data_IF_066459839523
#
_entry.id   IF_066459839523
#
_cell.length_a   1.000
_cell.length_b   1.000
_cell.length_c   1.000
_cell.angle_alpha   90.00
_cell.angle_beta   90.00
_cell.angle_gamma   90.00
#
_symmetry.space_group_name_H-M   'P 1'
#
loop_
_entity.id
_entity.type
_entity.pdbx_description
1 polymer ?
#
# COMPACT_ATOMS: atom_id res chain seq x y z
N UNK A 1 9.02 3.75 -23.23
CA UNK A 1 7.67 2.73 -23.80
C UNK A 1 7.08 3.00 -22.13
N UNK A 2 5.60 3.30 -23.10
CA UNK A 2 4.84 4.10 -21.74
C UNK A 2 4.26 2.98 -21.29
N UNK A 3 4.38 1.61 -21.33
CA UNK A 3 3.68 0.33 -20.64
C UNK A 3 4.33 0.29 -18.82
N UNK A 4 6.01 0.23 -19.79
CA UNK A 4 6.96 0.44 -18.45
C UNK A 4 6.67 1.48 -17.08
N UNK A 5 6.86 2.60 -18.22
CA UNK A 5 6.62 3.68 -17.36
C UNK A 5 4.95 3.90 -16.43
N UNK A 6 4.16 3.61 -17.14
CA UNK A 6 3.10 2.97 -16.14
C UNK A 6 3.20 2.23 -14.94
N UNK A 7 3.89 0.75 -15.55
CA UNK A 7 3.99 0.14 -14.18
C UNK A 7 5.13 0.82 -13.04
N UNK A 8 6.62 1.54 -13.35
CA UNK A 8 7.13 1.81 -13.03
C UNK A 8 6.31 3.27 -11.76
N UNK A 9 5.54 3.88 -12.47
CA UNK A 9 4.68 4.95 -11.55
C UNK A 9 3.73 4.27 -10.46
N UNK A 10 3.30 3.22 -10.89
CA UNK A 10 2.54 2.42 -9.86
C UNK A 10 3.20 2.34 -8.33
N UNK A 11 4.56 1.00 -9.06
CA UNK A 11 5.50 0.15 -8.52
C UNK A 11 6.36 2.12 -7.05
N UNK A 12 6.36 3.19 -7.75
CA UNK A 12 6.82 3.52 -6.96
C UNK A 12 5.82 4.51 -5.93
N UNK A 13 4.85 4.87 -6.48
CA UNK A 13 3.75 5.29 -5.41
C UNK A 13 3.17 4.57 -4.07
N UNK A 14 3.21 3.09 -4.66
CA UNK A 14 3.66 2.28 -3.59
C UNK A 14 4.08 2.25 -3.10
N UNK A 15 5.41 2.60 -3.11
CA UNK A 15 6.91 1.90 -2.40
C UNK A 15 6.71 3.28 -1.63
N UNK A 16 6.29 4.27 -1.71
CA UNK A 16 6.55 5.78 -1.11
C UNK A 16 5.68 5.41 0.19
N UNK A 17 4.33 5.48 -0.48
CA UNK A 17 3.37 5.10 0.51
C UNK A 17 3.83 3.84 1.67
N UNK A 18 4.34 2.79 1.18
CA UNK A 18 4.66 2.20 2.35
C UNK A 18 5.63 2.59 3.31
N UNK A 19 6.83 3.27 2.96
CA UNK A 19 7.70 3.88 3.14
C UNK A 19 7.14 4.60 4.43
N UNK A 20 5.89 5.47 4.38
CA UNK A 20 5.29 6.39 5.10
C UNK A 20 4.59 5.79 5.87
N UNK A 21 4.30 4.67 5.66
CA UNK A 21 2.95 4.19 6.49
C UNK A 21 3.76 2.96 7.86
N UNK A 22 4.98 2.54 7.50
CA UNK A 22 5.97 2.05 8.58
C UNK A 22 5.96 2.80 10.00
N UNK A 23 6.17 3.77 10.12
CA UNK A 23 6.11 4.33 11.26
C UNK A 23 4.95 4.58 12.12
N UNK A 24 3.81 4.95 11.48
CA UNK A 24 2.48 4.87 11.58
C UNK A 24 2.03 3.75 12.23
N UNK A 25 2.27 2.38 11.25
CA UNK A 25 1.87 0.80 11.76
C UNK A 25 2.83 0.60 13.19
N UNK A 26 3.77 1.16 13.69
CA UNK A 26 4.32 0.99 14.72
C UNK A 26 4.22 2.01 15.98
N UNK A 27 2.60 2.91 15.92
CA UNK A 27 2.02 3.41 16.50
C UNK A 27 0.55 3.03 17.44
N UNK A 28 0.22 2.30 15.99
CA UNK A 28 -0.53 1.27 15.92
C UNK A 28 -0.72 0.11 17.20
N UNK A 29 -1.84 0.52 18.13
CA UNK A 29 -1.75 -0.75 19.28
C UNK A 29 -3.52 -1.97 19.37
N UNK A 30 -3.94 -1.34 18.24
CA UNK A 30 -5.20 -2.18 18.25
C UNK A 30 -5.30 -2.43 16.46
N UNK A 31 -6.63 -3.87 16.42
CA UNK A 31 -6.23 -4.26 15.12
C UNK A 31 -7.55 -3.21 14.04
N UNK A 32 -8.48 -2.25 15.79
CA UNK A 32 -9.32 -1.49 15.50
C UNK A 32 -9.11 -0.34 15.25
N UNK A 33 -7.81 0.42 15.10
CA UNK A 33 -7.47 1.64 14.71
C UNK A 33 -7.89 2.17 13.77
N UNK A 34 -8.36 3.07 13.62
CA UNK A 34 -8.66 4.01 12.54
C UNK A 34 -7.31 4.19 11.77
N UNK A 35 -6.42 4.44 12.39
CA UNK A 35 -4.84 4.45 11.10
C UNK A 35 -5.11 3.37 10.04
N UNK A 36 -5.66 1.81 10.47
CA UNK A 36 -5.66 1.17 9.60
C UNK A 36 -6.09 1.17 7.75
N UNK A 37 -7.39 1.48 8.64
CA UNK A 37 -8.81 2.53 7.85
C UNK A 37 -8.07 3.20 6.91
N UNK A 38 -6.92 3.95 7.10
CA UNK A 38 -6.66 4.97 6.09
C UNK A 38 -5.48 4.85 5.33
N UNK A 39 -4.67 3.75 6.26
CA UNK A 39 -3.29 3.18 5.58
C UNK A 39 -4.40 2.80 4.55
N UNK A 40 -5.29 1.88 4.55
CA UNK A 40 -5.82 0.53 3.06
C UNK A 40 -6.31 1.86 2.00
N UNK A 41 -6.99 3.09 2.40
CA UNK A 41 -7.66 3.90 1.84
C UNK A 41 -6.50 4.33 0.78
N UNK A 42 -5.67 5.03 1.34
CA UNK A 42 -4.31 5.54 0.35
C UNK A 42 -3.73 4.47 -0.54
N UNK A 43 -3.87 3.17 -0.19
CA UNK A 43 -3.39 2.27 -1.26
C UNK A 43 -4.22 2.40 -2.13
N UNK A 44 -5.79 2.35 -1.68
CA UNK A 44 -6.80 1.73 -2.88
C UNK A 44 -6.62 2.98 -3.41
N UNK A 45 -6.76 4.41 -3.13
CA UNK A 45 -6.54 5.64 -4.18
C UNK A 45 -5.51 5.13 -5.28
N UNK A 46 -4.25 4.94 -4.87
CA UNK A 46 -3.53 4.35 -5.95
C UNK A 46 -4.12 3.31 -6.93
N UNK A 47 -4.58 2.53 -6.51
CA UNK A 47 -5.12 1.31 -7.39
C UNK A 47 -6.18 2.01 -8.20
N UNK A 48 -7.36 2.73 -7.42
CA UNK A 48 -8.36 3.45 -8.75
C UNK A 48 -7.77 4.19 -9.13
N UNK A 49 -6.84 5.35 -9.44
CA UNK A 49 -5.81 5.59 -9.99
C UNK A 49 -5.39 5.39 -11.15
N UNK A 50 -4.84 3.71 -11.15
CA UNK A 50 -4.02 3.02 -12.24
C UNK A 50 -5.05 3.18 -13.02
N UNK A 51 -4.42 2.86 -14.65
CA UNK A 51 -4.87 2.75 -15.80
C UNK A 51 -5.62 1.27 -15.52
N UNK A 52 -6.63 1.28 -16.63
CA UNK A 52 -7.20 0.09 -16.39
C UNK A 52 -6.83 -1.53 -17.17
N UNK A 53 -5.63 -1.25 -17.62
CA UNK A 53 -4.69 -2.49 -18.31
C UNK A 53 -4.00 -2.95 -17.10
N UNK A 54 -3.51 -2.26 -16.37
CA UNK A 54 -3.12 -2.03 -15.13
C UNK A 54 -3.14 -2.28 -13.38
N UNK A 55 -5.13 -2.15 -13.67
CA UNK A 55 -5.36 -2.00 -12.47
C UNK A 55 -5.00 -3.81 -11.94
N UNK A 56 -4.97 -5.14 -12.09
CA UNK A 56 -4.62 -6.11 -11.86
C UNK A 56 -3.45 -6.01 -11.06
N UNK A 57 -2.46 -5.40 -11.77
CA UNK A 57 -1.18 -5.62 -11.02
C UNK A 57 -1.17 -4.21 -9.95
N UNK A 58 -1.73 -3.32 -10.17
CA UNK A 58 -1.77 -2.16 -9.07
C UNK A 58 -2.03 -2.86 -7.80
N UNK A 59 -3.48 -3.51 -7.90
CA UNK A 59 -4.03 -4.68 -6.61
C UNK A 59 -3.60 -5.97 -6.05
N UNK A 60 -2.57 -6.23 -6.50
CA UNK A 60 -1.57 -7.49 -6.15
C UNK A 60 -0.47 -6.79 -5.24
N UNK A 61 0.06 -5.90 -6.22
CA UNK A 61 1.10 -5.08 -5.47
C UNK A 61 0.64 -4.45 -4.24
N UNK A 62 -0.73 -3.45 -4.21
CA UNK A 62 -1.13 -3.15 -2.86
C UNK A 62 -1.65 -3.88 -1.46
N UNK A 63 -2.01 -5.40 -2.32
CA UNK A 63 -2.09 -6.25 -1.39
C UNK A 63 -1.03 -6.94 -0.62
N UNK A 64 0.26 -7.36 -1.37
CA UNK A 64 1.75 -7.89 -1.02
C UNK A 64 1.93 -6.67 0.07
N UNK A 65 2.26 -5.27 -0.18
CA UNK A 65 2.57 -4.21 0.70
C UNK A 65 1.31 -3.84 1.72
N UNK A 66 0.15 -4.04 1.53
CA UNK A 66 -0.73 -3.97 3.30
C UNK A 66 -0.11 -5.32 4.22
N UNK A 67 0.15 -6.19 3.16
CA UNK A 67 0.03 -7.60 4.15
C UNK A 67 1.62 -7.71 4.91
N UNK A 68 2.50 -6.94 4.26
CA UNK A 68 3.79 -6.75 4.92
C UNK A 68 3.69 -5.37 5.77
N UNK A 69 2.46 -5.06 5.93
CA UNK A 69 2.71 -3.73 7.10
C UNK A 69 2.26 -4.86 8.04
N UNK A 70 0.98 -5.02 8.03
CA UNK A 70 0.17 -6.14 8.87
C UNK A 70 1.15 -7.34 9.38
N UNK A 71 2.40 -7.73 8.75
CA UNK A 71 2.88 -8.52 9.44
C UNK A 71 3.87 -8.31 10.30
N UNK A 72 4.65 -6.44 9.95
CA UNK A 72 5.49 -5.74 11.07
C UNK A 72 4.64 -5.31 11.91
N UNK A 73 3.60 -5.51 11.96
CA UNK A 73 2.95 -4.82 13.17
C UNK A 73 2.35 -6.20 14.46
N UNK A 74 2.10 -7.25 13.89
CA UNK A 74 2.04 -8.48 14.13
C UNK A 74 3.26 -8.66 15.15
N UNK A 75 4.93 -8.63 14.24
CA UNK A 75 6.00 -8.72 14.80
C UNK A 75 6.19 -8.07 16.08
N UNK A 76 5.73 -6.80 15.91
CA UNK A 76 5.93 -5.86 16.78
C UNK A 76 5.78 -6.09 18.36
N UNK A 77 4.69 -7.19 18.37
CA UNK A 77 4.41 -7.82 19.83
C UNK A 77 4.74 -8.90 20.49
#
# INVERSE_FOLDING_TARGET
MEEAKSYYNIVTAIWKLFKASIPVVQDITDAYDPKWLRIVADFEAIYKDAPREIKPYANDMMLVHVKALEDMWRWKK
#
